data_IF_631155460668
#
_entry.id   IF_631155460668
#
_cell.length_a   1.000
_cell.length_b   1.000
_cell.length_c   1.000
_cell.angle_alpha   90.00
_cell.angle_beta   90.00
_cell.angle_gamma   90.00
#
_symmetry.space_group_name_H-M   'P 1'
#
loop_
_entity.id
_entity.type
_entity.pdbx_description
1 polymer ?
#
# COMPACT_ATOMS: atom_id res chain seq x y z
N UNK A 1 8.84 -5.77 -14.03
CA UNK A 1 7.11 -5.49 -13.34
C UNK A 1 6.64 -6.88 -12.65
N UNK A 2 6.62 -8.14 -13.99
CA UNK A 2 6.23 -9.25 -13.75
C UNK A 2 6.29 -10.23 -12.86
N UNK A 3 7.63 -10.21 -12.29
CA UNK A 3 7.73 -10.40 -10.84
C UNK A 3 7.39 -9.66 -9.67
N UNK A 4 6.96 -8.72 -9.70
CA UNK A 4 6.33 -7.95 -8.38
C UNK A 4 5.04 -8.23 -8.75
N UNK A 5 4.52 -8.40 -9.85
CA UNK A 5 3.01 -9.05 -9.96
C UNK A 5 2.45 -10.00 -9.61
N UNK A 6 3.48 -11.26 -9.95
CA UNK A 6 3.42 -12.32 -9.29
C UNK A 6 3.54 -12.65 -7.64
N UNK A 7 4.56 -11.79 -7.26
CA UNK A 7 4.58 -12.26 -5.90
C UNK A 7 3.34 -11.01 -4.98
N UNK A 8 2.89 -9.98 -6.18
CA UNK A 8 1.55 -9.37 -5.56
C UNK A 8 0.51 -10.37 -5.30
N UNK A 9 0.36 -10.82 -6.64
CA UNK A 9 -0.58 -11.85 -6.54
C UNK A 9 -0.93 -13.21 -6.06
N UNK A 10 0.30 -13.45 -5.67
CA UNK A 10 0.42 -14.64 -4.49
C UNK A 10 -0.13 -13.95 -3.25
N UNK A 11 -0.50 -13.16 -3.05
CA UNK A 11 -1.09 -12.30 -1.45
C UNK A 11 -2.67 -12.41 -1.20
N UNK A 12 -3.41 -12.51 -2.13
CA UNK A 12 -4.42 -13.33 -2.36
C UNK A 12 -5.21 -13.88 -3.41
N UNK A 13 -4.75 -14.15 -4.74
CA UNK A 13 -5.21 -14.97 -5.77
C UNK A 13 -5.26 -16.69 -5.24
N UNK A 14 -6.67 -16.90 -5.37
CA UNK A 14 -7.54 -18.41 -5.02
C UNK A 14 -7.60 -18.52 -3.66
N UNK A 15 -7.62 -17.26 -2.88
CA UNK A 15 -8.00 -16.90 -1.57
C UNK A 15 -9.14 -16.04 -1.28
N UNK A 16 -9.79 -16.54 0.16
CA UNK A 16 -11.33 -15.70 0.69
C UNK A 16 -10.95 -14.51 0.32
N UNK A 17 -12.10 -13.25 0.22
CA UNK A 17 -11.89 -11.83 0.12
C UNK A 17 -11.51 -11.50 1.29
N UNK A 18 -11.67 -11.83 2.47
CA UNK A 18 -11.98 -10.96 3.74
C UNK A 18 -11.09 -12.20 4.61
N UNK A 19 -10.42 -12.95 4.30
CA UNK A 19 -9.13 -13.62 5.62
C UNK A 19 -7.56 -13.68 4.78
N UNK A 20 -7.53 -12.18 4.63
CA UNK A 20 -6.00 -12.17 4.04
C UNK A 20 -4.68 -11.69 5.47
N UNK A 21 -4.15 -12.36 5.42
CA UNK A 21 -3.48 -11.27 6.98
C UNK A 21 -2.43 -10.56 6.16
N UNK A 22 -1.84 -9.72 7.37
CA UNK A 22 -1.00 -8.45 6.85
C UNK A 22 0.09 -8.80 6.08
N UNK A 23 0.60 -10.27 6.92
CA UNK A 23 1.46 -10.74 6.75
C UNK A 23 1.65 -11.24 4.75
N UNK A 24 0.94 -11.91 4.58
CA UNK A 24 0.72 -12.32 3.09
C UNK A 24 1.33 -11.30 2.12
N UNK A 25 1.77 -9.70 2.54
CA UNK A 25 2.47 -8.84 1.86
C UNK A 25 3.75 -8.80 1.97
N UNK A 26 4.44 -9.54 3.26
CA UNK A 26 6.18 -9.53 3.62
C UNK A 26 6.71 -9.66 2.15
N UNK A 27 6.46 -10.69 1.63
CA UNK A 27 7.00 -10.84 0.02
C UNK A 27 7.25 -9.52 -0.83
N UNK A 28 5.86 -9.24 -0.65
CA UNK A 28 6.24 -8.03 -1.54
C UNK A 28 7.02 -6.68 -1.52
N UNK A 29 7.06 -6.33 0.15
CA UNK A 29 7.75 -5.56 0.68
C UNK A 29 9.54 -5.46 0.44
N UNK A 30 10.08 -7.08 0.38
CA UNK A 30 10.78 -7.67 0.53
C UNK A 30 11.70 -7.42 -1.43
N UNK A 31 10.34 -7.55 -1.97
CA UNK A 31 10.99 -7.89 -3.69
C UNK A 31 11.06 -5.99 -4.09
N UNK A 32 10.42 -5.46 -3.21
CA UNK A 32 10.11 -3.93 -3.82
C UNK A 32 10.23 -3.18 -2.58
N UNK A 33 11.35 -2.87 -2.06
CA UNK A 33 11.91 -2.46 -0.28
C UNK A 33 11.49 -0.95 -0.66
N UNK A 34 11.24 0.01 0.18
CA UNK A 34 10.78 1.50 0.32
C UNK A 34 12.19 1.86 0.71
N UNK A 35 13.15 2.50 -0.75
CA UNK A 35 14.55 2.68 -0.63
C UNK A 35 14.50 4.22 -0.37
N UNK A 36 13.72 5.23 -0.87
CA UNK A 36 13.52 6.32 -0.32
C UNK A 36 14.39 7.38 0.73
N UNK A 37 14.88 8.13 0.84
CA UNK A 37 15.56 8.95 1.85
C UNK A 37 14.35 9.30 3.24
N UNK A 38 14.69 8.26 4.28
CA UNK A 38 13.30 8.18 5.19
C UNK A 38 12.69 9.56 5.74
N UNK A 39 13.93 10.69 5.77
CA UNK A 39 13.53 11.70 6.14
C UNK A 39 12.47 12.52 5.60
N UNK A 40 11.70 12.02 4.12
CA UNK A 40 10.94 13.02 3.21
C UNK A 40 9.46 12.23 2.98
N UNK A 41 9.57 10.98 4.13
CA UNK A 41 7.80 10.46 3.67
C UNK A 41 7.11 11.09 4.98
N UNK A 42 6.22 11.99 4.34
CA UNK A 42 4.63 11.81 4.98
C UNK A 42 3.47 11.38 5.23
N UNK A 43 3.59 10.90 6.78
CA UNK A 43 2.16 10.74 7.04
C UNK A 43 1.26 11.35 7.32
N UNK A 44 -0.55 10.97 6.64
CA UNK A 44 -1.10 11.78 7.22
C UNK A 44 -2.50 10.91 7.56
N UNK A 45 -3.51 11.49 8.21
CA UNK A 45 -4.88 10.65 8.88
C UNK A 45 -6.09 11.35 8.70
N UNK A 46 -6.82 10.90 7.73
CA UNK A 46 -8.20 11.93 7.43
C UNK A 46 -7.60 13.47 6.92
N UNK A 47 -6.05 14.02 6.54
CA UNK A 47 -5.95 14.65 6.36
C UNK A 47 -5.11 14.64 4.31
N UNK A 48 -5.42 13.51 3.65
CA UNK A 48 -4.83 13.21 2.53
C UNK A 48 -4.75 14.41 1.33
N UNK A 49 -6.08 15.18 0.85
CA UNK A 49 -5.72 16.39 0.15
C UNK A 49 -4.61 17.43 0.53
N UNK A 50 -4.65 17.66 1.60
CA UNK A 50 -3.69 18.98 2.61
C UNK A 50 -2.16 18.23 2.53
N UNK A 51 -1.86 17.02 2.76
CA UNK A 51 -0.59 16.30 2.87
C UNK A 51 -0.49 16.18 0.90
N UNK A 52 -1.01 16.18 0.26
CA UNK A 52 -0.68 16.16 -1.32
C UNK A 52 -0.63 17.31 -1.60
N UNK A 53 -1.56 18.32 -1.58
CA UNK A 53 -1.17 19.42 -1.70
C UNK A 53 0.11 20.23 -1.57
N UNK A 54 0.33 19.89 -0.38
CA UNK A 54 1.76 19.95 0.41
C UNK A 54 2.77 19.90 -0.92
N UNK A 55 2.78 18.04 -0.38
CA UNK A 55 3.96 17.24 -1.56
C UNK A 55 4.08 17.89 -2.70
N UNK A 56 2.98 18.36 -3.50
CA UNK A 56 3.13 18.83 -4.79
C UNK A 56 3.82 19.93 -5.08
N UNK A 57 3.89 20.70 -3.77
CA UNK A 57 4.50 22.21 -3.66
C UNK A 57 6.24 22.10 -3.29
N UNK A 58 6.22 21.13 -2.33
CA UNK A 58 7.50 20.59 -1.76
C UNK A 58 7.95 19.15 -2.36
N UNK A 59 8.86 19.31 -3.65
CA UNK A 59 9.12 18.45 -4.26
C UNK A 59 10.39 17.36 -3.28
N UNK A 60 10.80 17.65 -2.53
CA UNK A 60 11.49 16.66 -1.24
C UNK A 60 10.37 16.07 -0.96
N UNK A 61 9.69 16.50 -0.18
CA UNK A 61 8.43 15.84 0.48
C UNK A 61 7.76 14.66 -0.38
N UNK A 62 6.99 13.34 0.06
CA UNK A 62 6.55 12.43 -0.78
C UNK A 62 5.53 11.72 0.39
N UNK A 63 4.63 10.96 -0.17
CA UNK A 63 3.64 10.29 0.64
C UNK A 63 3.82 8.74 0.57
N UNK A 64 3.32 7.65 0.56
CA UNK A 64 2.83 6.13 0.72
C UNK A 64 3.06 5.95 -0.74
N UNK A 65 1.99 7.28 -1.23
CA UNK A 65 0.80 7.12 -2.36
C UNK A 65 2.67 7.52 -3.81
N UNK A 66 3.26 8.17 -3.56
CA UNK A 66 4.53 8.92 -4.28
C UNK A 66 5.65 7.71 -3.99
N UNK A 67 5.46 6.46 -3.43
CA UNK A 67 6.19 5.18 -3.73
C UNK A 67 5.60 4.53 -4.67
N UNK A 68 6.92 3.57 -5.43
CA UNK A 68 6.44 2.47 -6.80
C UNK A 68 5.26 1.54 -6.22
N UNK A 69 5.10 0.87 -5.54
CA UNK A 69 3.46 0.56 -5.06
C UNK A 69 2.79 1.23 -4.66
N UNK A 70 2.66 2.23 -3.82
CA UNK A 70 2.09 3.13 -4.08
C UNK A 70 1.01 3.68 -4.62
N UNK A 71 1.97 4.72 -5.96
CA UNK A 71 1.41 4.90 -6.71
C UNK A 71 0.35 3.99 -7.98
N UNK A 72 0.93 2.79 -7.99
CA UNK A 72 0.80 1.59 -8.94
C UNK A 72 -1.36 1.46 -8.38
N UNK A 73 -0.85 1.13 -6.97
CA UNK A 73 -2.06 0.68 -6.50
C UNK A 73 -3.27 1.88 -5.74
N UNK A 74 -2.83 2.64 -5.94
CA UNK A 74 -4.10 4.37 -5.25
C UNK A 74 -4.95 4.15 -6.07
N UNK A 75 -6.01 3.97 -5.53
CA UNK A 75 -7.56 4.49 -6.18
C UNK A 75 -7.54 3.00 -6.67
N UNK A 76 -6.57 1.53 -6.77
CA UNK A 76 -7.67 0.44 -7.42
C UNK A 76 -8.55 -0.35 -6.45
N UNK A 77 -8.89 -1.21 -6.36
CA UNK A 77 -9.38 -2.21 -5.72
C UNK A 77 -9.42 -3.71 -6.86
N UNK A 78 -8.87 -4.85 -5.20
CA UNK A 78 -8.25 -6.30 -5.68
C UNK A 78 -9.02 -6.83 -4.93
N UNK A 79 -8.94 -8.36 -5.48
CA UNK A 79 -9.22 -9.30 -4.35
C UNK A 79 -9.10 -10.85 -5.27
N UNK A 80 -9.01 -11.46 -4.49
CA UNK A 80 -9.09 -13.09 -4.88
C UNK A 80 -10.50 -13.70 -4.52
N UNK A 81 -10.72 -14.89 -5.51
CA UNK A 81 -11.62 -16.10 -5.03
C UNK A 81 -10.75 -17.10 -4.81
N UNK A 82 -11.84 -17.91 -4.05
CA UNK A 82 -11.54 -19.11 -3.10
C UNK A 82 -11.18 -20.13 -4.20
N UNK A 83 -10.64 -21.21 -4.65
CA UNK A 83 -10.67 -21.77 -6.00
C UNK A 83 -10.69 -20.92 -7.19
N UNK A 84 -10.66 -19.94 -7.66
CA UNK A 84 -10.50 -18.99 -8.74
C UNK A 84 -8.90 -18.85 -8.55
N UNK A 85 -8.47 -19.07 -9.84
CA UNK A 85 -7.20 -18.19 -10.64
C UNK A 85 -7.39 -16.80 -10.91
N UNK A 86 -6.82 -16.06 -10.73
CA UNK A 86 -6.20 -14.30 -11.30
C UNK A 86 -7.42 -13.25 -10.08
N UNK A 87 -6.95 -12.37 -10.77
CA UNK A 87 -7.27 -11.03 -9.92
C UNK A 87 -8.58 -10.63 -10.21
N UNK A 88 -9.69 -10.44 -9.32
CA UNK A 88 -10.73 -9.79 -9.51
C UNK A 88 -11.13 -8.28 -9.02
N UNK A 89 -11.17 -6.82 -10.19
CA UNK A 89 -11.77 -6.05 -9.32
C UNK A 89 -13.64 -5.44 -9.46
N UNK A 90 -13.60 -6.41 -9.78
CA UNK A 90 -15.73 -6.24 -9.50
C UNK A 90 -15.59 -6.91 -7.93
N UNK A 91 -16.95 -6.49 -7.00
CA UNK A 91 -17.84 -7.18 -6.14
C UNK A 91 -16.34 -7.50 -4.96
N UNK A 92 -15.45 -6.49 -5.11
CA UNK A 92 -14.82 -6.92 -3.85
C UNK A 92 -14.97 -6.24 -2.52
N UNK A 93 -14.57 -6.17 -1.23
CA UNK A 93 -14.70 -5.29 -0.55
C UNK A 93 -13.71 -4.30 -0.27
N UNK A 94 -14.71 -3.45 0.25
CA UNK A 94 -13.67 -2.28 0.05
C UNK A 94 -13.66 -2.10 1.16
N UNK A 95 -12.94 -0.75 2.19
CA UNK A 95 -12.57 -0.45 3.18
C UNK A 95 -13.50 -0.54 4.26
N UNK A 96 -14.68 -0.75 3.93
CA UNK A 96 -15.90 -1.02 5.06
C UNK A 96 -16.40 -2.15 5.02
N UNK A 97 -15.92 -2.95 4.10
CA UNK A 97 -16.56 -4.56 3.70
C UNK A 97 -15.93 -5.55 4.70
N UNK A 98 -14.53 -6.35 5.15
CA UNK A 98 -14.34 -6.62 6.29
C UNK A 98 -13.02 -6.19 7.02
N UNK A 99 -12.64 -6.86 7.73
CA UNK A 99 -11.18 -6.50 8.34
C UNK A 99 -10.00 -6.82 7.86
N UNK A 100 -10.20 -7.87 7.48
CA UNK A 100 -8.72 -8.15 6.72
C UNK A 100 -8.71 -8.73 4.70
N UNK A 101 -9.24 -7.72 4.37
CA UNK A 101 -9.31 -7.43 3.25
C UNK A 101 -8.45 -7.36 2.25
N UNK A 102 -7.85 -8.09 0.96
CA UNK A 102 -6.88 -7.58 0.36
C UNK A 102 -6.20 -6.46 0.27
N UNK A 103 -6.86 -5.01 0.06
CA UNK A 103 -6.58 -3.92 -0.11
C UNK A 103 -6.43 -3.44 1.76
N UNK A 104 -6.94 -3.91 2.45
CA UNK A 104 -6.44 -2.94 3.62
C UNK A 104 -5.10 -3.80 4.19
N UNK A 105 -5.43 -5.42 4.14
CA UNK A 105 -3.86 -5.92 4.65
C UNK A 105 -2.90 -5.34 4.09
N UNK A 106 -2.85 -4.88 2.67
CA UNK A 106 -1.62 -4.40 1.72
C UNK A 106 -1.29 -2.85 2.73
N UNK A 107 -2.32 -1.92 2.91
CA UNK A 107 -2.33 -0.73 3.31
C UNK A 107 -1.59 -0.33 4.39
N UNK A 108 -2.08 -1.80 5.61
CA UNK A 108 -1.70 -1.82 7.06
C UNK A 108 -0.32 -2.16 6.93
N UNK A 109 0.25 -2.86 5.48
CA UNK A 109 1.65 -3.32 5.47
C UNK A 109 2.67 -2.57 5.14
N UNK A 110 2.34 -1.78 4.00
CA UNK A 110 2.80 -1.05 3.16
C UNK A 110 3.28 0.71 4.59
N UNK A 111 1.95 0.91 5.01
CA UNK A 111 2.13 1.66 5.89
C UNK A 111 3.12 1.98 7.14
N UNK A 112 3.27 0.24 7.62
CA UNK A 112 4.25 -0.20 8.31
C UNK A 112 5.79 -0.16 8.10
N UNK A 113 5.49 -0.60 6.73
CA UNK A 113 6.68 -0.72 5.80
C UNK A 113 7.68 0.78 5.80
N UNK A 114 7.01 1.95 5.63
CA UNK A 114 7.16 3.49 5.62
C UNK A 114 7.16 3.83 7.33
N UNK A 115 6.35 3.42 8.33
CA UNK A 115 6.60 3.76 9.35
C UNK A 115 7.89 3.40 10.03
N UNK A 116 8.58 2.15 10.16
CA UNK A 116 9.43 1.41 10.49
C UNK A 116 10.79 2.37 10.38
N UNK A 117 11.09 3.00 9.17
CA UNK A 117 12.39 3.75 8.82
C UNK A 117 12.32 5.17 9.02
N UNK A 118 11.57 5.89 9.90
CA UNK A 118 11.74 7.53 9.83
C UNK A 118 12.13 7.85 11.40
N UNK A 119 13.72 8.42 10.99
CA UNK A 119 13.80 9.60 12.17
C UNK A 119 13.24 11.17 11.15
N UNK A 120 12.27 11.62 11.51
CA UNK A 120 11.43 13.05 10.81
C UNK A 120 11.92 13.93 10.86
N UNK A 121 12.75 14.42 9.66
CA UNK A 121 13.47 16.12 9.13
C UNK A 121 12.44 17.09 9.79
N UNK A 122 12.70 18.28 9.92
CA UNK A 122 11.63 19.70 10.34
C UNK A 122 10.95 19.79 8.78
N UNK A 123 11.65 19.31 7.42
CA UNK A 123 11.20 19.89 6.80
C UNK A 123 9.89 19.40 6.26
N UNK A 124 9.46 18.03 6.29
CA UNK A 124 8.65 17.39 5.99
C UNK A 124 7.78 17.02 7.25
N UNK A 125 7.20 18.08 8.34
CA UNK A 125 5.90 18.15 9.09
C UNK A 125 5.58 19.28 8.25
N UNK A 126 4.10 18.91 8.84
CA UNK A 126 3.41 19.98 8.81
C UNK A 126 2.36 20.09 10.30
#
# INVERSE_FOLDING_TARGET
CEKILGVFEQAYVGKPRCDIPVSAYDPLMTTVPFTHSCSNTMLWSKTKDLVHEYTSRNKDCFTLEDTLLGYCLNGHTWCGREGRNGTFTCCCPGWGGCENSPLKSFWKRASAGVSVQQEIPVVCQL
#
